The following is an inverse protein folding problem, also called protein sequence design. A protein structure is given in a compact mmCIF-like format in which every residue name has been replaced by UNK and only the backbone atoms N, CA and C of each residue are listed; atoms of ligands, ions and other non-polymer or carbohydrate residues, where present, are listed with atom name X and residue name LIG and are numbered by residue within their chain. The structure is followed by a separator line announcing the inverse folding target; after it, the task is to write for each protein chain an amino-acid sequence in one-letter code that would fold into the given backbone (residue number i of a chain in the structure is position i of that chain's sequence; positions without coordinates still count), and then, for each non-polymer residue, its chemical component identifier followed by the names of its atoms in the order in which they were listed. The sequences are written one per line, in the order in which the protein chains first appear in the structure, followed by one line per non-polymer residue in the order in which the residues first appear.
data_IF_506827808183
#
_entry.id   IF_506827808183
#
_cell.length_a   1.000
_cell.length_b   1.000
_cell.length_c   1.000
_cell.angle_alpha   90.00
_cell.angle_beta   90.00
_cell.angle_gamma   90.00
#
_symmetry.space_group_name_H-M   'P 1'
#
loop_
_entity.id
_entity.type
_entity.pdbx_description
1 polymer ?
#
# COMPACT_ATOMS: atom_id res chain seq x y z
N UNK A 1 6.77 0.45 -0.39
CA UNK A 1 5.96 0.03 -2.08
C UNK A 1 6.52 -1.48 -1.63
N UNK A 2 5.56 -2.58 -2.38
CA UNK A 2 6.24 -3.93 -2.46
C UNK A 2 7.29 -4.28 -3.39
N UNK A 3 7.95 -5.03 -3.08
CA UNK A 3 9.42 -5.24 -4.21
C UNK A 3 9.13 -4.97 -5.76
N UNK A 4 7.81 -5.69 -6.01
CA UNK A 4 7.78 -5.75 -7.53
C UNK A 4 6.96 -5.20 -7.93
N UNK A 5 6.99 -3.77 -7.18
CA UNK A 5 6.10 -2.45 -7.97
C UNK A 5 6.79 -1.81 -8.75
N UNK A 6 8.33 -1.37 -9.08
CA UNK A 6 9.04 -0.78 -9.70
C UNK A 6 8.43 -1.60 -11.54
N UNK A 7 8.82 -3.20 -11.15
CA UNK A 7 8.87 -3.70 -12.26
C UNK A 7 7.31 -3.90 -12.94
N UNK A 8 6.52 -3.98 -12.14
CA UNK A 8 4.97 -3.82 -12.33
C UNK A 8 4.99 -2.31 -12.63
N UNK A 9 5.03 -1.51 -12.38
CA UNK A 9 4.84 -0.05 -12.87
C UNK A 9 5.14 0.63 -13.96
N UNK A 10 7.04 0.12 -14.52
CA UNK A 10 7.65 0.39 -15.64
C UNK A 10 7.21 -0.73 -16.91
N UNK A 11 6.68 -1.74 -16.69
CA UNK A 11 5.99 -2.72 -17.99
C UNK A 11 5.00 -2.10 -18.66
N UNK A 12 4.20 -1.23 -17.92
CA UNK A 12 3.03 -0.54 -18.58
C UNK A 12 3.81 0.67 -19.32
N UNK A 13 4.85 1.37 -19.30
CA UNK A 13 5.49 2.63 -20.32
C UNK A 13 6.48 1.30 -21.28
N UNK A 14 6.17 0.17 -22.02
CA UNK A 14 6.56 -0.37 -23.10
C UNK A 14 5.60 0.14 -24.11
N UNK A 15 4.36 0.55 -23.67
CA UNK A 15 3.79 1.43 -25.06
C UNK A 15 3.88 2.70 -24.61
N UNK A 16 4.54 3.63 -26.17
CA UNK A 16 4.43 5.04 -25.65
C UNK A 16 3.70 6.05 -25.40
N UNK A 17 2.74 5.38 -26.08
CA UNK A 17 0.95 6.03 -25.83
C UNK A 17 0.68 6.43 -24.01
N UNK A 18 1.20 5.44 -23.10
CA UNK A 18 1.29 5.52 -21.95
C UNK A 18 2.02 6.92 -21.50
N UNK A 19 1.74 7.94 -20.46
CA UNK A 19 2.20 8.91 -20.11
C UNK A 19 2.53 8.96 -18.62
N UNK A 20 1.24 8.19 -17.84
CA UNK A 20 1.20 7.70 -16.55
C UNK A 20 0.74 6.44 -16.10
N UNK A 21 1.26 6.02 -14.90
CA UNK A 21 0.98 4.54 -14.43
C UNK A 21 0.70 5.11 -12.67
N UNK A 22 -0.53 4.17 -12.05
CA UNK A 22 -1.04 4.16 -10.75
C UNK A 22 -1.22 2.95 -10.90
N UNK A 23 -0.99 2.94 -9.52
CA UNK A 23 -1.50 1.28 -8.67
C UNK A 23 -2.56 1.15 -7.96
N UNK A 24 -2.31 0.09 -6.95
CA UNK A 24 -3.51 0.09 -5.49
C UNK A 24 -2.53 0.60 -4.57
N UNK A 25 -2.87 1.35 -3.26
CA UNK A 25 -2.55 1.65 -2.46
C UNK A 25 -3.34 1.07 -0.76
N UNK A 26 -2.12 0.65 -0.26
CA UNK A 26 -3.09 0.02 1.15
C UNK A 26 -2.79 0.79 2.06
N UNK A 27 -3.84 0.95 2.84
CA UNK A 27 -4.24 2.16 3.90
C UNK A 27 -3.36 1.79 5.00
N UNK A 28 -3.24 2.63 5.99
CA UNK A 28 -2.24 2.87 7.21
C UNK A 28 -2.05 1.81 8.24
N UNK A 29 -2.97 0.71 7.98
CA UNK A 29 -3.01 -0.72 8.41
C UNK A 29 -1.93 -1.91 7.77
N UNK A 30 -2.38 -1.49 6.19
CA UNK A 30 -1.24 -2.06 5.35
C UNK A 30 -2.01 -3.47 4.73
N UNK A 31 -3.25 -4.04 5.17
CA UNK A 31 -4.19 -4.89 5.03
C UNK A 31 -5.30 -4.22 4.36
N UNK A 32 -5.83 -3.36 4.13
CA UNK A 32 -6.92 -3.38 3.73
C UNK A 32 -6.76 -2.15 3.04
N UNK A 33 -7.24 -2.03 0.87
CA UNK A 33 -7.12 -1.00 0.19
C UNK A 33 -7.65 0.18 0.92
N UNK A 34 -6.61 1.44 0.58
CA UNK A 34 -7.47 2.85 0.73
C UNK A 34 -7.98 3.28 -0.88
N UNK A 35 -7.04 2.85 -1.57
CA UNK A 35 -7.14 3.26 -3.31
C UNK A 35 -6.73 2.31 -4.15
N UNK A 36 -7.96 2.37 -5.21
CA UNK A 36 -7.65 1.51 -6.58
C UNK A 36 -8.57 2.14 -7.47
N UNK A 37 -9.23 2.18 -8.12
CA UNK A 37 -9.41 3.38 -9.71
C UNK A 37 -9.98 4.14 -9.01
N UNK A 38 -9.99 5.17 -9.94
CA UNK A 38 -10.48 6.70 -9.84
C UNK A 38 -11.03 7.20 -10.91
N UNK A 39 -12.25 7.48 -11.11
CA UNK A 39 -12.29 8.90 -12.37
C UNK A 39 -12.36 10.01 -11.23
N UNK A 40 -11.35 11.13 -12.01
CA UNK A 40 -11.62 12.62 -11.50
C UNK A 40 -12.45 13.19 -12.99
N UNK A 41 -13.18 14.20 -12.57
CA UNK A 41 -13.73 15.68 -13.37
C UNK A 41 -13.05 16.90 -13.36
N UNK A 42 -13.67 17.42 -14.09
CA UNK A 42 -13.09 19.21 -15.05
C UNK A 42 -13.67 19.92 -13.77
N UNK A 43 -14.33 19.65 -12.56
CA UNK A 43 -15.07 20.28 -11.32
C UNK A 43 -14.34 20.35 -10.38
N UNK A 44 -13.38 19.09 -10.00
CA UNK A 44 -12.54 19.01 -9.67
C UNK A 44 -12.70 17.96 -8.31
N UNK A 45 -14.45 16.76 -8.57
CA UNK A 45 -14.56 15.71 -8.28
C UNK A 45 -14.42 14.12 -7.79
N UNK A 46 -13.92 13.41 -7.19
CA UNK A 46 -13.66 12.06 -7.53
C UNK A 46 -15.00 10.88 -7.21
N UNK A 47 -14.78 10.37 -8.04
CA UNK A 47 -15.29 8.83 -8.13
C UNK A 47 -14.66 7.86 -7.75
N UNK A 48 -14.03 7.53 -6.59
CA UNK A 48 -13.47 6.24 -6.06
C UNK A 48 -14.22 4.84 -6.00
N UNK A 49 -15.51 4.84 -6.15
CA UNK A 49 -16.11 3.29 -6.46
C UNK A 49 -16.12 2.52 -7.10
N UNK A 50 -14.99 2.78 -8.26
CA UNK A 50 -14.72 2.03 -9.64
C UNK A 50 -14.39 0.70 -8.97
N UNK A 51 -14.50 -0.46 -9.42
CA UNK A 51 -13.71 -1.66 -9.72
C UNK A 51 -12.79 -2.31 -10.79
N UNK A 52 -13.20 -1.64 -12.02
CA UNK A 52 -12.08 -1.50 -13.41
C UNK A 52 -11.44 -0.35 -13.63
N UNK A 53 -10.74 -0.73 -14.35
CA UNK A 53 -9.36 0.39 -14.67
C UNK A 53 -10.31 1.08 -15.71
N UNK A 54 -9.94 2.70 -16.04
CA UNK A 54 -10.35 3.73 -16.76
C UNK A 54 -9.75 4.02 -17.66
N UNK A 55 -9.17 3.63 -18.55
CA UNK A 55 -7.60 4.27 -19.25
C UNK A 55 -8.69 5.06 -20.88
N UNK A 56 -10.03 4.11 -21.04
CA UNK A 56 -11.17 4.37 -22.24
C UNK A 56 -11.30 5.94 -21.82
N UNK A 57 -11.19 6.58 -20.40
CA UNK A 57 -11.35 7.73 -20.59
C UNK A 57 -10.74 8.92 -21.02
N UNK A 58 -9.16 7.76 -21.11
CA UNK A 58 -8.27 9.36 -21.64
C UNK A 58 -8.16 9.66 -22.81
N UNK A 59 -9.19 10.67 -23.16
CA UNK A 59 -9.09 11.09 -24.66
C UNK A 59 -9.42 13.03 -24.72
N UNK A 60 -8.74 13.75 -25.16
CA UNK A 60 -8.22 15.11 -25.19
C UNK A 60 -9.81 15.67 -24.94
N UNK A 61 -9.89 16.28 -23.89
CA UNK A 61 -11.03 16.88 -23.71
C UNK A 61 -12.22 16.82 -22.86
N UNK A 62 -12.00 15.15 -22.27
CA UNK A 62 -13.07 14.42 -21.59
C UNK A 62 -13.25 15.46 -20.30
N UNK A 63 -14.94 14.92 -20.09
CA UNK A 63 -15.21 15.71 -18.63
C UNK A 63 -15.00 14.97 -17.68
N UNK A 64 -14.43 13.49 -17.54
CA UNK A 64 -14.18 12.54 -16.50
C UNK A 64 -13.19 11.95 -17.30
N UNK A 65 -11.71 11.73 -16.06
CA UNK A 65 -10.70 11.01 -17.14
C UNK A 65 -9.81 9.68 -15.62
N UNK A 66 -8.65 9.02 -16.36
CA UNK A 66 -8.38 8.48 -15.12
C UNK A 66 -7.74 9.35 -13.63
N UNK A 67 -7.95 9.28 -12.71
CA UNK A 67 -7.20 9.81 -11.53
C UNK A 67 -5.96 8.71 -10.95
N UNK A 68 -5.40 9.18 -10.15
CA UNK A 68 -4.20 8.65 -9.40
C UNK A 68 -4.21 9.16 -7.83
N UNK A 69 -3.63 8.48 -6.88
CA UNK A 69 -3.50 8.71 -5.62
C UNK A 69 -2.13 9.46 -6.26
N UNK A 70 -1.78 10.06 -5.27
CA UNK A 70 0.14 11.13 -5.20
C UNK A 70 0.72 10.09 -4.49
N UNK A 71 0.04 9.12 -4.14
CA UNK A 71 0.81 8.13 -3.15
C UNK A 71 1.79 7.31 -4.03
N UNK A 72 0.83 6.59 -4.77
CA UNK A 72 1.02 5.90 -6.05
C UNK A 72 0.73 6.12 -7.56
N UNK A 73 2.17 7.12 -8.20
CA UNK A 73 1.99 7.80 -9.40
C UNK A 73 3.37 8.03 -9.84
N UNK A 74 3.23 7.66 -10.98
CA UNK A 74 4.17 7.71 -12.00
C UNK A 74 3.81 8.63 -12.95
N UNK A 75 5.08 9.21 -13.80
CA UNK A 75 4.74 9.52 -15.35
C UNK A 75 6.11 9.52 -16.14
N UNK A 76 6.09 9.64 -17.42
CA UNK A 76 6.73 9.79 -18.30
C UNK A 76 7.32 11.38 -18.21
N UNK A 77 8.66 11.35 -18.04
CA UNK A 77 9.40 12.37 -17.60
C UNK A 77 9.60 13.70 -19.07
N UNK A 78 9.33 13.12 -20.29
CA UNK A 78 9.10 13.63 -21.14
C UNK A 78 7.87 14.53 -21.58
N UNK A 79 6.68 13.70 -21.06
CA UNK A 79 5.26 14.03 -21.34
C UNK A 79 5.15 15.47 -19.86
N UNK A 80 5.47 14.83 -18.94
CA UNK A 80 5.62 16.33 -17.96
C UNK A 80 6.34 17.52 -17.85
N UNK A 81 7.49 17.50 -18.77
CA UNK A 81 8.01 18.85 -19.41
C UNK A 81 7.69 19.25 -20.48
N UNK A 82 6.81 18.47 -21.32
CA UNK A 82 5.96 19.27 -22.53
C UNK A 82 4.42 19.76 -21.79
N UNK A 83 3.93 19.21 -20.60
CA UNK A 83 3.01 20.02 -20.03
C UNK A 83 3.28 21.05 -19.41
N UNK A 84 4.81 21.63 -19.33
CA UNK A 84 4.93 22.26 -17.93
C UNK A 84 5.22 21.71 -16.41
N UNK A 85 4.91 20.49 -16.03
CA UNK A 85 5.36 19.82 -14.94
C UNK A 85 3.86 19.84 -14.29
N UNK A 86 4.22 20.12 -12.30
CA UNK A 86 2.93 20.07 -11.16
C UNK A 86 2.94 22.04 -11.79
N UNK A 87 1.54 22.42 -11.41
CA UNK A 87 1.24 24.01 -11.38
C UNK A 87 1.65 23.83 -9.50
N UNK A 88 2.93 24.95 -9.40
CA UNK A 88 3.03 25.32 -7.95
C UNK A 88 1.97 25.96 -7.33
N UNK A 89 0.95 26.49 -8.11
CA UNK A 89 -0.40 27.39 -7.93
C UNK A 89 -0.79 26.01 -6.71
N UNK A 90 -1.16 25.23 -6.91
CA UNK A 90 -1.90 24.27 -6.14
C UNK A 90 -0.61 23.91 -4.96
N UNK A 91 -0.64 24.08 -3.65
CA UNK A 91 0.01 24.02 -2.32
C UNK A 91 -0.74 22.78 -1.71
N UNK A 92 -2.17 22.29 -1.76
CA UNK A 92 -2.40 20.67 -1.58
C UNK A 92 -3.70 20.88 -2.46
N UNK A 93 -4.08 19.37 -2.87
CA UNK A 93 -5.41 19.03 -3.41
C UNK A 93 -5.37 19.48 -4.80
N UNK A 94 -5.66 18.23 -5.54
CA UNK A 94 -5.77 19.08 -7.22
C UNK A 94 -4.57 18.95 -7.92
N UNK A 95 -3.56 18.69 -7.52
CA UNK A 95 -1.78 19.06 -7.89
C UNK A 95 -2.23 18.12 -9.08
N UNK A 96 -2.19 16.77 -8.62
CA UNK A 96 -1.72 15.33 -9.28
C UNK A 96 -2.98 15.14 -9.87
N UNK A 97 -3.98 15.58 -9.72
CA UNK A 97 -5.75 16.16 -10.46
C UNK A 97 -5.43 16.78 -11.63
N UNK A 98 -4.72 17.92 -11.39
CA UNK A 98 -4.20 18.76 -12.56
C UNK A 98 -3.53 18.09 -13.63
N UNK A 99 -2.71 17.45 -13.13
CA UNK A 99 -1.44 16.70 -14.14
C UNK A 99 -1.98 15.56 -14.90
N UNK A 100 -2.78 14.84 -14.28
CA UNK A 100 -3.47 14.19 -15.06
C UNK A 100 -4.38 14.76 -16.11
N UNK A 101 -5.26 15.73 -16.06
CA UNK A 101 -5.92 16.13 -17.06
C UNK A 101 -5.05 16.79 -17.91
N UNK A 102 -4.46 17.51 -17.65
CA UNK A 102 -3.32 17.87 -18.76
C UNK A 102 -2.56 16.76 -19.25
N UNK A 103 -2.15 15.75 -19.07
CA UNK A 103 -1.80 15.03 -19.82
C UNK A 103 -2.39 13.90 -21.44
N UNK A 104 -3.87 14.16 -20.08
CA UNK A 104 -4.93 13.62 -21.49
C UNK A 104 -5.13 14.59 -22.65
N UNK A 105 -5.15 16.02 -21.87
CA UNK A 105 -5.57 16.83 -22.69
C UNK A 105 -4.34 17.14 -23.99
N UNK A 106 -3.17 16.85 -23.49
CA UNK A 106 -2.28 16.50 -24.77
C UNK A 106 -2.27 15.24 -25.54
N UNK A 107 -3.23 14.50 -25.13
CA UNK A 107 -3.72 13.22 -26.13
C UNK A 107 -2.82 12.20 -25.16
N UNK A 108 -1.96 12.33 -24.16
CA UNK A 108 -1.65 10.43 -23.69
C UNK A 108 -2.86 10.35 -22.95
N UNK A 109 -2.27 8.61 -22.87
CA UNK A 109 -3.22 7.35 -22.30
C UNK A 109 -2.84 7.46 -20.36
N UNK A 110 -3.68 7.72 -19.55
CA UNK A 110 -3.18 7.57 -18.12
C UNK A 110 -3.26 5.87 -18.10
N UNK A 111 -3.03 4.36 -17.01
CA UNK A 111 -3.08 3.96 -17.00
C UNK A 111 -3.13 3.24 -15.38
N UNK A 112 -4.37 2.86 -15.18
CA UNK A 112 -4.46 2.35 -13.57
C UNK A 112 -4.60 0.51 -13.89
N UNK A 113 -3.38 0.19 -12.77
CA UNK A 113 -3.15 -1.00 -12.74
C UNK A 113 -3.68 -1.37 -11.31
N UNK A 114 -3.94 -3.14 -11.07
CA UNK A 114 -4.82 -3.57 -9.69
C UNK A 114 -3.41 -4.23 -8.80
N UNK A 115 -2.26 -3.78 -9.60
CA UNK A 115 -0.95 -4.14 -9.06
C UNK A 115 -0.45 -2.99 -8.87
N UNK A 116 1.06 -3.22 -8.22
CA UNK A 116 1.92 -2.35 -7.98
C UNK A 116 1.45 -1.60 -7.08
N UNK A 117 1.20 -2.27 -5.35
CA UNK A 117 0.76 -1.56 -4.05
C UNK A 117 2.18 -0.68 -3.53
N UNK A 118 1.18 0.13 -3.14
CA UNK A 118 2.11 1.09 -1.80
C UNK A 118 1.12 1.24 -0.68
N UNK A 119 2.14 0.73 0.63
CA UNK A 119 1.56 0.38 1.73
C UNK A 119 1.31 2.18 2.29
N UNK A 120 0.63 2.87 2.29
CA UNK A 120 0.15 4.07 3.00
C UNK A 120 0.50 4.91 4.56
N UNK A 121 1.86 4.94 4.70
CA UNK A 121 1.77 5.61 6.60
C UNK A 121 1.41 7.05 6.31
N UNK A 122 0.35 7.27 7.65
CA UNK A 122 0.49 8.81 7.79
C UNK A 122 1.79 9.19 8.88
N UNK A 123 2.29 10.16 7.78
CA UNK A 123 2.82 11.67 9.21
C UNK A 123 2.22 12.41 9.60
N UNK A 124 2.04 12.69 10.93
CA UNK A 124 1.82 14.28 11.19
C UNK A 124 1.41 15.55 10.58
N UNK A 125 0.28 16.08 10.32
CA UNK A 125 0.29 16.59 9.13
C UNK A 125 -0.83 18.22 9.85
N UNK A 126 -0.21 19.26 10.00
CA UNK A 126 -1.03 20.91 10.27
C UNK A 126 -2.05 20.97 9.91
N UNK A 127 -3.05 20.25 8.39
CA UNK A 127 -4.15 20.40 7.92
C UNK A 127 -5.14 19.34 8.83
N UNK A 128 -5.16 18.34 9.78
CA UNK A 128 -5.44 17.61 10.01
C UNK A 128 -5.06 17.45 11.82
N UNK A 129 -6.43 17.22 13.06
CA UNK A 129 -5.87 17.15 14.35
C UNK A 129 -5.89 15.68 14.49
N UNK A 130 -4.61 15.07 15.57
CA UNK A 130 -4.83 13.33 15.62
C UNK A 130 -6.22 12.23 15.39
N UNK A 131 -6.94 13.18 15.67
CA UNK A 131 -8.64 12.25 15.55
C UNK A 131 -9.14 12.50 14.04
N UNK A 132 -8.22 12.83 12.73
CA UNK A 132 -8.43 13.25 11.60
C UNK A 132 -9.44 14.49 11.16
N UNK A 133 -9.72 14.84 12.03
CA UNK A 133 -10.41 16.02 11.75
C UNK A 133 -10.15 17.36 10.76
N UNK A 134 -10.11 17.89 9.83
CA UNK A 134 -9.79 19.04 8.81
C UNK A 134 -10.12 19.93 9.64
N UNK A 135 -8.87 21.02 10.14
CA UNK A 135 -8.74 22.10 10.91
C UNK A 135 -8.31 23.63 9.95
N UNK A 136 -7.70 23.40 8.50
CA UNK A 136 -7.28 24.31 7.71
C UNK A 136 -8.10 23.33 6.17
N UNK A 137 -9.25 24.34 6.21
CA UNK A 137 -9.91 24.29 4.62
C UNK A 137 -9.80 25.26 3.48
N UNK A 138 -8.86 25.75 3.68
CA UNK A 138 -8.28 27.47 2.60
C UNK A 138 -8.02 26.44 1.30
N UNK A 139 -7.09 25.48 1.17
CA UNK A 139 -6.59 25.08 0.03
C UNK A 139 -7.63 24.60 -0.70
N UNK A 140 -8.50 23.55 -0.10
CA UNK A 140 -10.05 23.18 -0.71
C UNK A 140 -10.94 24.09 -1.33
N UNK A 141 -10.98 24.89 -1.00
CA UNK A 141 -11.62 25.64 -1.79
C UNK A 141 -11.08 26.59 -2.73
N UNK A 142 -9.90 27.34 -2.43
CA UNK A 142 -9.46 28.12 -3.40
C UNK A 142 -9.06 27.11 -4.09
N UNK A 143 -8.12 26.17 -4.46
CA UNK A 143 -8.13 25.07 -5.33
C UNK A 143 -8.60 24.75 -6.09
N UNK A 144 -9.98 24.33 -6.04
CA UNK A 144 -11.25 24.03 -6.61
C UNK A 144 -11.72 25.07 -7.28
N UNK A 145 -11.93 25.99 -7.14
CA UNK A 145 -12.23 27.11 -8.15
C UNK A 145 -10.98 27.61 -8.93
N UNK A 146 -10.33 27.78 -8.65
CA UNK A 146 -8.91 27.85 -9.36
C UNK A 146 -9.12 26.96 -10.62
N UNK A 147 -9.22 25.32 -10.29
CA UNK A 147 -9.42 24.20 -11.09
C UNK A 147 -10.20 24.30 -12.02
N UNK A 148 -11.61 25.05 -11.63
CA UNK A 148 -12.48 25.04 -12.29
C UNK A 148 -12.81 26.22 -12.94
N UNK A 149 -11.74 27.33 -12.70
CA UNK A 149 -11.55 28.33 -13.72
C UNK A 149 -10.77 28.11 -15.00
N UNK A 150 -9.82 26.89 -14.68
CA UNK A 150 -8.64 26.61 -15.69
C UNK A 150 -9.23 25.80 -16.90
N UNK A 151 -10.10 24.78 -16.03
CA UNK A 151 -10.45 23.67 -16.89
C UNK A 151 -11.79 23.52 -17.05
N UNK A 152 -13.33 24.34 -16.41
CA UNK A 152 -14.29 23.48 -16.55
C UNK A 152 -15.52 24.69 -16.95
N UNK A 153 -14.53 25.81 -17.36
CA UNK A 153 -15.67 26.99 -17.70
C UNK A 153 -16.76 26.50 -18.90
N UNK A 154 -15.77 25.61 -19.82
CA UNK A 154 -16.70 25.38 -20.84
C UNK A 154 -17.56 23.80 -20.80
N UNK A 155 -17.81 23.55 -19.66
CA UNK A 155 -18.27 22.59 -19.32
C UNK A 155 -19.72 22.63 -18.32
N UNK A 156 -19.68 23.76 -17.52
CA UNK A 156 -20.19 24.46 -16.76
C UNK A 156 -20.41 25.53 -16.80
N UNK A 157 -21.83 25.94 -16.09
CA UNK A 157 -22.13 27.17 -16.28
C UNK A 157 -21.58 27.65 -15.33
N UNK A 158 -21.72 29.26 -15.04
CA UNK A 158 -21.01 29.95 -13.79
C UNK A 158 -22.08 29.97 -12.66
N UNK A 159 -23.88 29.85 -12.90
CA UNK A 159 -24.56 29.96 -11.93
C UNK A 159 -24.41 28.13 -11.61
N UNK A 160 -24.54 27.13 -12.20
CA UNK A 160 -24.62 25.96 -12.05
C UNK A 160 -22.67 24.90 -10.48
N UNK A 161 -21.60 26.40 -11.51
CA UNK A 161 -20.83 26.01 -10.89
C UNK A 161 -20.70 27.13 -9.25
N UNK A 162 -21.66 28.32 -9.17
CA UNK A 162 -21.44 28.60 -7.87
C UNK A 162 -22.90 27.77 -6.75
N UNK A 163 -23.73 27.53 -7.19
CA UNK A 163 -24.62 26.38 -6.40
C UNK A 163 -23.41 24.68 -6.16
N UNK A 164 -22.53 24.28 -7.04
CA UNK A 164 -22.15 22.88 -6.39
C UNK A 164 -21.05 23.70 -5.47
N UNK A 165 -20.35 24.80 -5.87
CA UNK A 165 -19.03 25.23 -4.72
C UNK A 165 -19.91 25.57 -3.33
N UNK A 166 -20.72 26.10 -3.40
CA UNK A 166 -21.50 26.15 -2.55
C UNK A 166 -22.36 24.78 -1.48
N UNK A 167 -23.16 24.30 -2.26
CA UNK A 167 -22.87 22.50 -1.62
C UNK A 167 -21.78 22.32 -1.19
N UNK A 168 -20.55 22.24 -1.87
CA UNK A 168 -19.06 21.93 -1.05
C UNK A 168 -18.64 22.40 -0.27
N UNK A 169 -18.62 24.09 -0.05
CA UNK A 169 -18.26 25.00 1.23
C UNK A 169 -19.19 24.38 2.32
N UNK A 170 -20.95 24.04 1.98
CA UNK A 170 -21.68 23.85 3.44
C UNK A 170 -21.26 22.15 3.74
N UNK A 171 -20.70 21.51 3.06
CA UNK A 171 -20.18 20.13 3.16
C UNK A 171 -19.21 20.02 4.55
N UNK A 172 -18.45 20.94 4.24
CA UNK A 172 -17.21 21.14 5.32
C UNK A 172 -17.45 22.18 6.30
N UNK A 173 -18.48 23.13 6.16
CA UNK A 173 -19.00 23.87 7.33
C UNK A 173 -19.88 22.80 8.18
N UNK A 174 -20.68 21.59 7.58
CA UNK A 174 -21.40 21.04 8.40
C UNK A 174 -20.60 19.81 9.00
N UNK A 175 -19.55 19.42 8.98
CA UNK A 175 -18.58 18.44 9.51
C UNK A 175 -17.67 19.71 10.45
N UNK A 176 -17.63 20.77 10.20
CA UNK A 176 -16.91 21.70 11.58
C UNK A 176 -17.98 21.55 12.78
N UNK A 177 -19.26 21.97 12.42
CA UNK A 177 -20.34 22.22 13.04
C UNK A 177 -20.39 20.53 13.77
N UNK A 178 -20.14 19.59 13.33
CA UNK A 178 -20.34 18.02 13.94
C UNK A 178 -19.58 17.67 14.92
N UNK A 179 -18.22 18.17 14.32
CA UNK A 179 -16.88 18.10 15.47
C UNK A 179 -16.87 19.15 16.39
N UNK A 180 -17.32 20.47 16.14
CA UNK A 180 -17.86 21.45 17.56
C UNK A 180 -19.09 20.04 18.57
N UNK A 181 -20.26 20.02 18.15
CA UNK A 181 -20.97 19.34 18.49
C UNK A 181 -20.49 17.86 19.38
N UNK A 182 -19.65 17.21 19.12
CA UNK A 182 -18.69 16.19 19.45
C UNK A 182 -17.54 16.46 20.34
N UNK A 183 -17.05 17.54 20.76
CA UNK A 183 -16.30 17.66 21.50
C UNK A 183 -14.98 18.09 20.90
N UNK A 184 -14.34 17.59 19.81
CA UNK A 184 -13.49 17.41 18.76
C UNK A 184 -13.06 18.63 18.27
N UNK A 185 -13.70 20.03 18.37
CA UNK A 185 -13.20 21.25 18.08
C UNK A 185 -13.99 22.43 18.77
N UNK A 186 -13.57 23.49 19.30
CA UNK A 186 -14.05 24.44 20.44
C UNK A 186 -14.77 25.65 19.11
N UNK A 187 -15.45 26.46 19.89
CA UNK A 187 -16.18 27.50 19.01
C UNK A 187 -15.98 27.99 18.45
N UNK A 188 -14.46 28.27 18.15
CA UNK A 188 -13.88 29.57 17.41
C UNK A 188 -13.43 28.78 16.34
N UNK A 189 -13.32 27.64 16.16
CA UNK A 189 -13.39 26.68 14.73
C UNK A 189 -14.24 26.98 13.85
N UNK A 190 -15.24 27.16 14.27
CA UNK A 190 -16.31 27.94 13.01
C UNK A 190 -15.60 28.81 12.55
N UNK A 191 -15.86 30.46 13.40
CA UNK A 191 -15.83 31.63 13.05
C UNK A 191 -14.06 31.85 12.65
N UNK A 192 -13.07 31.16 12.62
CA UNK A 192 -12.25 30.61 11.80
C UNK A 192 -12.34 30.24 10.87
N UNK A 193 -13.26 28.83 10.41
CA UNK A 193 -13.35 28.35 8.98
C UNK A 193 -13.97 29.63 7.90
N UNK A 194 -15.03 29.92 8.56
CA UNK A 194 -15.83 31.08 6.99
C UNK A 194 -14.70 32.24 7.61
N UNK A 195 -14.01 32.93 8.04
CA UNK A 195 -12.45 33.38 7.73
C UNK A 195 -11.98 32.97 6.19
N UNK A 196 -11.28 31.58 7.16
CA UNK A 196 -10.32 31.01 5.85
C UNK A 196 -11.06 30.73 4.34
N UNK A 197 -12.23 30.21 4.67
CA UNK A 197 -13.38 30.36 3.43
C UNK A 197 -13.56 31.62 2.36
N UNK A 198 -13.85 32.52 3.31
CA UNK A 198 -14.18 33.81 2.30
C UNK A 198 -12.56 34.58 1.61
N UNK A 199 -11.46 34.40 2.91
CA UNK A 199 -10.32 34.40 1.89
C UNK A 199 -9.69 33.41 0.63
N UNK A 200 -10.19 32.33 0.64
CA UNK A 200 -9.61 31.10 -0.25
C UNK A 200 -10.95 31.40 -1.72
N UNK A 201 -11.99 31.98 -1.78
CA UNK A 201 -12.83 32.50 -2.55
C UNK A 201 -12.19 33.40 -3.34
N UNK A 202 -12.18 34.64 -2.39
CA UNK A 202 -11.08 35.75 -2.97
C UNK A 202 -9.96 35.42 -3.88
N UNK A 203 -9.10 34.87 -3.17
CA UNK A 203 -8.09 34.32 -3.74
C UNK A 203 -8.22 33.28 -5.03
N UNK A 204 -8.69 32.49 -5.42
CA UNK A 204 -9.25 31.39 -6.14
C UNK A 204 -9.75 31.94 -6.82
N UNK A 205 -10.46 32.66 -7.09
CA UNK A 205 -11.18 33.81 -8.48
C UNK A 205 -9.70 34.83 -8.70
N UNK A 206 -9.44 35.23 -7.54
CA UNK A 206 -8.08 36.23 -8.29
C UNK A 206 -7.22 34.95 -8.72
N UNK A 207 -6.22 34.44 -8.63
CA UNK A 207 -5.47 33.16 -9.26
C UNK A 207 -5.82 32.98 -10.29
N UNK A 208 -7.14 32.13 -10.42
CA UNK A 208 -7.69 31.77 -11.89
C UNK A 208 -7.74 32.77 -12.74
N UNK A 209 -8.48 34.30 -12.62
CA UNK A 209 -8.59 35.32 -13.56
C UNK A 209 -6.95 35.65 -13.99
N UNK A 210 -6.19 35.24 -12.98
CA UNK A 210 -4.62 36.04 -13.32
C UNK A 210 -3.86 34.96 -14.43
N UNK A 211 -4.39 33.60 -14.18
CA UNK A 211 -4.11 32.37 -15.05
C UNK A 211 -2.37 31.90 -14.63
N UNK A 212 -1.94 30.92 -15.39
CA UNK A 212 -1.13 29.90 -15.10
C UNK A 212 0.64 30.38 -14.95
N UNK A 213 1.02 30.65 -13.26
CA UNK A 213 1.91 31.55 -13.38
C UNK A 213 3.49 31.10 -13.02
N UNK A 214 3.16 30.23 -12.70
CA UNK A 214 3.82 29.16 -11.32
C UNK A 214 4.01 27.66 -12.06
N UNK A 215 4.12 27.09 -13.06
CA UNK A 215 4.47 25.82 -13.62
C UNK A 215 6.10 26.08 -14.28
N UNK A 216 6.49 24.55 -14.54
CA UNK A 216 8.16 24.35 -15.00
C UNK A 216 8.09 25.01 -16.15
N UNK A 217 9.54 25.77 -16.06
CA UNK A 217 10.04 26.52 -17.49
C UNK A 217 11.33 26.18 -17.70
N UNK A 218 11.66 26.33 -19.20
CA UNK A 218 12.72 25.95 -19.28
C UNK A 218 14.08 26.33 -18.34
N UNK A 219 13.77 27.53 -17.90
CA UNK A 219 14.40 28.35 -16.69
C UNK A 219 14.76 27.40 -15.83
N UNK A 220 13.57 27.21 -15.15
CA UNK A 220 13.49 26.45 -14.00
C UNK A 220 14.21 24.97 -14.34
N UNK A 221 14.19 24.50 -14.88
CA UNK A 221 14.86 23.40 -15.47
C UNK A 221 16.07 23.57 -15.70
N UNK A 222 16.60 24.35 -16.43
CA UNK A 222 17.95 24.82 -16.82
C UNK A 222 18.63 25.16 -14.91
N UNK A 223 18.26 25.78 -14.69
CA UNK A 223 18.60 26.22 -13.33
C UNK A 223 18.78 24.50 -11.93
N UNK A 224 17.43 24.13 -12.40
CA UNK A 224 17.81 22.97 -11.21
C UNK A 224 18.46 21.33 -12.06
N UNK A 225 18.91 21.68 -13.11
CA UNK A 225 19.64 20.80 -14.40
C UNK A 225 20.83 20.00 -13.06
N UNK A 226 20.84 18.43 -12.91
CA UNK A 226 21.54 17.90 -12.39
C UNK A 226 21.69 16.23 -12.97
N UNK A 227 22.85 15.84 -12.40
CA UNK A 227 23.02 14.25 -12.70
C UNK A 227 21.86 13.63 -12.41
N UNK A 228 21.41 12.23 -12.82
CA UNK A 228 20.38 11.55 -12.63
C UNK A 228 21.10 11.23 -10.91
N UNK A 229 20.36 11.27 -10.08
CA UNK A 229 21.00 10.56 -8.20
C UNK A 229 20.70 8.45 -8.74
N UNK A 230 21.70 8.12 -8.51
CA UNK A 230 21.53 6.82 -8.67
C UNK A 230 21.16 6.23 -7.62
N UNK A 231 20.68 5.27 -7.12
CA UNK A 231 20.67 4.35 -5.87
C UNK A 231 21.31 3.37 -5.66
N UNK A 232 22.13 2.51 -5.11
CA UNK A 232 22.53 1.16 -4.91
C UNK A 232 21.17 0.01 -5.10
N UNK A 233 21.53 -0.79 -6.14
CA UNK A 233 20.64 -1.63 -6.60
C UNK A 233 21.65 -2.91 -5.97
N UNK A 234 20.54 -3.80 -5.30
CA UNK A 234 20.94 -5.03 -5.10
C UNK A 234 20.26 -5.73 -5.99
N UNK A 235 21.11 -6.67 -6.56
CA UNK A 235 21.02 -7.45 -8.10
C UNK A 235 21.07 -9.18 -7.60
N UNK A 236 19.98 -9.60 -6.88
CA UNK A 236 19.82 -11.22 -6.64
C UNK A 236 19.14 -11.45 -7.67
N UNK A 237 19.84 -12.05 -8.66
CA UNK A 237 19.34 -13.17 -9.48
C UNK A 237 18.59 -14.01 -9.11
N UNK A 238 18.72 -14.59 -7.77
CA UNK A 238 18.16 -15.21 -6.77
C UNK A 238 18.07 -15.32 -5.39
N UNK A 239 17.13 -14.15 -5.18
CA UNK A 239 16.37 -13.70 -3.97
C UNK A 239 15.23 -14.97 -3.86
N UNK A 240 14.93 -15.42 -2.73
CA UNK A 240 13.88 -15.79 -2.32
C UNK A 240 12.86 -15.14 -1.42
N UNK A 241 11.22 -15.81 -1.92
CA UNK A 241 10.26 -15.37 -0.61
C UNK A 241 10.10 -16.04 0.25
N UNK A 242 10.45 -16.14 1.59
CA UNK A 242 10.39 -17.25 2.71
C UNK A 242 9.62 -16.21 2.99
N UNK A 243 8.50 -16.98 4.13
CA UNK A 243 7.39 -17.11 4.71
C UNK A 243 7.68 -17.40 6.27
N UNK A 244 7.99 -17.06 7.29
CA UNK A 244 7.65 -17.66 8.64
C UNK A 244 6.34 -17.22 9.08
N UNK A 245 5.70 -18.36 10.05
CA UNK A 245 4.79 -18.84 10.70
C UNK A 245 5.00 -19.00 12.04
N UNK A 246 5.03 -17.83 12.89
CA UNK A 246 5.52 -17.79 14.65
C UNK A 246 4.37 -17.13 14.91
N UNK A 247 3.05 -17.67 15.49
CA UNK A 247 1.91 -17.17 16.51
C UNK A 247 1.94 -15.64 17.30
N UNK A 248 3.67 -16.64 17.99
CA UNK A 248 4.04 -15.55 19.47
C UNK A 248 5.06 -14.05 18.65
N UNK A 249 5.30 -14.12 17.75
CA UNK A 249 5.92 -12.90 17.17
C UNK A 249 6.18 -11.39 18.07
N UNK A 250 5.01 -10.76 17.89
CA UNK A 250 4.30 -9.67 18.28
C UNK A 250 4.13 -9.46 19.89
N UNK A 251 4.10 -10.62 20.73
CA UNK A 251 4.05 -10.87 21.97
C UNK A 251 4.96 -9.98 22.87
N UNK A 252 4.96 -9.00 23.63
CA UNK A 252 5.89 -7.82 24.13
C UNK A 252 6.29 -8.96 25.23
N UNK A 253 5.78 -10.13 26.04
CA UNK A 253 6.05 -10.86 27.18
C UNK A 253 6.72 -11.81 26.54
N UNK A 254 7.23 -12.12 25.28
CA UNK A 254 7.59 -13.48 25.20
C UNK A 254 9.31 -13.48 24.59
N UNK A 255 9.99 -13.14 25.92
CA UNK A 255 11.91 -13.09 26.18
C UNK A 255 12.21 -14.46 25.77
N UNK A 256 11.61 -15.27 24.61
CA UNK A 256 11.75 -16.72 24.65
C UNK A 256 13.37 -16.56 23.48
N UNK A 257 14.28 -17.27 24.21
CA UNK A 257 14.90 -17.45 22.86
C UNK A 257 14.86 -17.72 21.19
N UNK A 258 14.05 -18.43 20.91
CA UNK A 258 13.36 -18.58 20.10
C UNK A 258 12.94 -17.39 19.01
N UNK A 259 12.60 -16.49 20.00
CA UNK A 259 11.96 -14.92 19.08
C UNK A 259 13.29 -14.21 18.97
N UNK A 260 14.06 -14.50 19.67
CA UNK A 260 15.06 -13.83 19.17
C UNK A 260 15.55 -14.41 18.08
N UNK A 261 15.58 -15.56 18.25
CA UNK A 261 16.57 -16.86 16.50
C UNK A 261 15.59 -16.19 15.54
N UNK A 262 14.22 -16.01 15.64
CA UNK A 262 13.40 -15.87 14.18
C UNK A 262 13.51 -14.05 13.75
N UNK A 263 13.90 -13.38 14.85
CA UNK A 263 13.70 -11.93 14.47
C UNK A 263 15.27 -11.92 13.91
N UNK A 264 15.96 -12.28 14.44
CA UNK A 264 17.57 -12.50 13.89
C UNK A 264 17.88 -12.67 12.45
N UNK A 265 17.22 -13.77 12.43
CA UNK A 265 16.96 -14.59 10.90
C UNK A 265 16.82 -14.09 10.19
N UNK A 266 15.38 -13.83 10.40
CA UNK A 266 14.38 -12.74 9.56
C UNK A 266 15.15 -11.38 8.82
N UNK A 267 15.70 -10.56 10.00
CA UNK A 267 16.39 -9.41 9.59
C UNK A 267 17.40 -9.95 8.74
N UNK A 268 18.67 -10.76 9.04
CA UNK A 268 19.52 -10.98 8.16
C UNK A 268 19.62 -11.48 6.57
N UNK A 269 18.17 -12.29 6.79
CA UNK A 269 17.77 -12.60 5.19
C UNK A 269 17.18 -11.53 4.70
N UNK A 270 16.14 -10.61 5.12
CA UNK A 270 16.02 -9.78 4.84
C UNK A 270 16.96 -8.36 4.08
N UNK A 271 18.49 -8.37 4.98
CA UNK A 271 19.64 -7.72 4.52
C UNK A 271 20.39 -7.90 3.73
N UNK A 272 20.53 -9.36 3.28
CA UNK A 272 20.71 -10.57 2.17
C UNK A 272 20.24 -10.24 0.72
N UNK A 273 19.33 -9.88 1.00
CA UNK A 273 18.30 -9.07 -0.09
C UNK A 273 17.00 -10.47 -0.95
N UNK A 274 16.90 -11.41 0.44
CA UNK A 274 14.93 -12.69 0.63
C UNK A 274 14.20 -11.13 0.81
N UNK A 275 12.86 -11.62 0.16
CA UNK A 275 11.87 -11.06 0.92
C UNK A 275 11.45 -12.11 1.80
N UNK A 276 11.38 -11.68 3.37
CA UNK A 276 11.09 -12.08 4.30
C UNK A 276 9.00 -11.24 5.31
N UNK A 277 8.81 -12.87 4.74
CA UNK A 277 7.58 -12.20 6.18
C UNK A 277 7.59 -12.94 7.31
N UNK A 278 6.76 -12.91 7.71
CA UNK A 278 6.47 -13.49 8.60
C UNK A 278 4.62 -13.19 9.87
N UNK A 279 4.23 -14.19 9.48
CA UNK A 279 2.69 -14.28 9.95
C UNK A 279 2.42 -14.83 11.91
N UNK A 280 2.04 -13.56 12.03
CA UNK A 280 2.02 -13.53 13.50
C UNK A 280 0.77 -13.60 13.98
N UNK A 281 -0.05 -13.76 15.07
CA UNK A 281 -1.28 -13.87 15.63
C UNK A 281 -1.16 -12.42 16.12
N UNK A 282 -2.09 -11.55 15.84
CA UNK A 282 -2.96 -10.27 16.16
C UNK A 282 -3.80 -10.26 17.57
N UNK A 283 -3.72 -9.40 18.41
CA UNK A 283 -4.70 -9.33 19.99
C UNK A 283 -6.11 -8.14 19.22
N UNK A 284 -5.98 -7.45 18.44
CA UNK A 284 -6.62 -6.27 17.72
C UNK A 284 -7.31 -6.23 15.95
N UNK A 285 -6.33 -6.22 15.53
CA UNK A 285 -6.70 -6.19 14.17
C UNK A 285 -5.46 -6.55 13.05
N UNK A 286 -6.11 -7.05 11.86
CA UNK A 286 -5.14 -7.33 10.80
C UNK A 286 -4.38 -6.16 10.47
N UNK A 287 -3.12 -6.01 10.50
CA UNK A 287 -2.42 -5.67 9.36
C UNK A 287 -1.08 -5.45 9.03
N UNK A 288 -0.27 -5.19 8.49
CA UNK A 288 0.92 -5.87 7.43
C UNK A 288 2.16 -4.62 7.92
N UNK A 289 3.33 -4.50 8.67
CA UNK A 289 4.29 -3.81 9.43
C UNK A 289 5.63 -3.84 8.25
N UNK A 290 6.27 -2.90 8.39
CA UNK A 290 7.14 -3.18 7.93
C UNK A 290 8.23 -2.89 8.70
N UNK A 291 9.47 -4.10 9.03
CA UNK A 291 10.05 -3.82 10.57
C UNK A 291 11.10 -4.52 9.85
N UNK A 292 12.50 -3.74 10.30
CA UNK A 292 13.93 -3.86 9.95
C UNK A 292 13.89 -5.08 8.57
N UNK A 293 13.40 -4.46 7.43
CA UNK A 293 13.76 -5.00 6.14
C UNK A 293 12.66 -6.42 6.03
N UNK A 294 11.30 -6.60 6.79
CA UNK A 294 10.49 -7.76 7.19
C UNK A 294 9.25 -7.34 6.82
N UNK A 295 8.24 -8.08 5.97
CA UNK A 295 6.97 -7.84 6.08
C UNK A 295 6.47 -8.36 7.19
N UNK A 296 5.60 -7.66 8.20
CA UNK A 296 4.72 -8.52 9.90
C UNK A 296 3.51 -8.39 9.67
N UNK A 297 2.88 -9.34 9.24
CA UNK A 297 1.65 -10.01 9.04
C UNK A 297 0.90 -10.20 10.42
N UNK A 298 -0.10 -9.00 10.94
CA UNK A 298 -0.47 -9.69 12.01
C UNK A 298 -2.01 -10.30 11.91
N UNK A 299 -2.01 -11.07 12.15
CA UNK A 299 -3.38 -11.44 11.65
C UNK A 299 -4.51 -12.25 13.09
N UNK A 300 -5.85 -11.43 12.86
CA UNK A 300 -6.41 -11.73 14.09
C UNK A 300 -6.81 -13.68 14.00
N UNK A 301 -6.95 -14.47 15.17
CA UNK A 301 -7.85 -15.87 14.72
C UNK A 301 -8.82 -16.12 14.99
N UNK A 302 -9.40 -15.52 13.61
CA UNK A 302 -11.01 -15.66 13.74
C UNK A 302 -11.70 -16.78 13.14
N UNK A 303 -12.69 -17.40 13.73
CA UNK A 303 -13.48 -18.20 13.15
C UNK A 303 -14.21 -18.11 11.74
N UNK A 304 -14.68 -16.65 11.86
CA UNK A 304 -15.68 -16.50 10.59
C UNK A 304 -15.03 -16.42 8.90
N UNK A 305 -13.53 -16.75 8.61
CA UNK A 305 -13.43 -16.72 7.78
C UNK A 305 -13.40 -18.50 7.20
N UNK A 306 -13.37 -18.22 5.86
CA UNK A 306 -13.80 -19.97 4.97
C UNK A 306 -12.19 -20.60 4.99
N UNK A 307 -12.53 -21.36 6.70
CA UNK A 307 -11.18 -22.21 6.30
C UNK A 307 -11.73 -23.29 5.99
N UNK A 308 -10.63 -24.27 5.26
CA UNK A 308 -10.18 -25.53 5.12
C UNK A 308 -10.93 -26.56 5.92
N UNK A 309 -11.48 -27.46 5.27
CA UNK A 309 -11.89 -28.39 6.20
C UNK A 309 -11.06 -29.17 7.79
N UNK A 310 -11.56 -28.97 8.59
CA UNK A 310 -10.72 -29.52 9.84
C UNK A 310 -10.56 -31.37 9.80
N UNK A 311 -9.10 -31.94 9.38
CA UNK A 311 -8.92 -33.13 10.14
C UNK A 311 -9.19 -33.69 11.22
N UNK A 312 -9.97 -34.71 11.22
CA UNK A 312 -10.54 -35.36 12.37
C UNK A 312 -9.19 -35.33 13.66
N UNK A 313 -8.03 -35.83 13.02
CA UNK A 313 -6.83 -35.56 14.20
C UNK A 313 -6.27 -34.89 15.01
N UNK A 314 -6.61 -33.10 14.48
CA UNK A 314 -6.30 -31.70 14.84
C UNK A 314 -7.22 -31.46 15.85
N UNK A 315 -6.41 -30.74 17.06
CA UNK A 315 -7.49 -29.79 18.07
C UNK A 315 -7.78 -28.89 17.04
N UNK A 316 -8.78 -28.49 17.54
CA UNK A 316 -9.71 -27.63 16.95
C UNK A 316 -8.89 -26.19 16.77
N UNK A 317 -8.56 -25.71 17.89
CA UNK A 317 -7.58 -24.06 18.04
C UNK A 317 -6.39 -24.12 17.44
N UNK A 318 -5.85 -25.29 17.30
CA UNK A 318 -4.12 -25.55 16.69
C UNK A 318 -4.06 -25.56 14.65
N UNK A 319 -5.73 -26.23 14.56
CA UNK A 319 -6.15 -26.10 13.14
C UNK A 319 -6.72 -24.62 12.45
N UNK A 320 -7.49 -24.20 13.54
CA UNK A 320 -7.84 -22.55 13.78
C UNK A 320 -6.95 -21.66 13.73
N UNK A 321 -5.86 -21.59 13.99
CA UNK A 321 -4.36 -20.67 13.79
C UNK A 321 -3.94 -20.92 12.44
N UNK A 322 -3.70 -21.86 12.59
CA UNK A 322 -3.07 -22.53 11.24
C UNK A 322 -3.09 -22.61 9.97
N UNK A 323 -4.81 -22.70 9.85
CA UNK A 323 -5.51 -22.15 8.92
C UNK A 323 -5.68 -20.70 8.20
N UNK A 324 -6.03 -19.79 9.23
CA UNK A 324 -5.53 -18.23 9.58
C UNK A 324 -4.56 -17.82 9.24
N UNK A 325 -3.21 -18.71 9.37
CA UNK A 325 -1.89 -18.43 8.59
C UNK A 325 -2.10 -18.56 7.26
N UNK A 326 -2.59 -19.95 6.97
CA UNK A 326 -2.41 -20.42 5.43
C UNK A 326 -3.51 -19.37 4.42
N UNK A 327 -4.51 -18.48 4.98
CA UNK A 327 -5.12 -17.63 4.17
C UNK A 327 -4.61 -16.43 3.80
N UNK A 328 -3.56 -15.72 5.04
CA UNK A 328 -2.55 -14.96 4.70
C UNK A 328 -0.87 -15.27 3.51
N UNK A 329 -0.95 -16.33 3.94
CA UNK A 329 -0.19 -17.49 2.72
C UNK A 329 -0.47 -17.13 1.42
N UNK A 330 -1.99 -17.34 1.35
CA UNK A 330 -2.70 -17.38 -0.14
C UNK A 330 -2.55 -15.89 -0.29
N UNK A 331 -2.91 -15.02 0.81
CA UNK A 331 -2.89 -13.58 0.32
C UNK A 331 -1.64 -12.88 -0.37
N UNK A 332 -0.26 -13.18 0.39
CA UNK A 332 1.07 -13.27 -0.07
C UNK A 332 1.00 -13.70 -1.49
N UNK A 333 0.60 -14.85 -1.74
CA UNK A 333 0.75 -15.75 -3.29
C UNK A 333 0.07 -15.19 -4.41
N UNK A 334 -1.26 -14.11 -4.31
CA UNK A 334 -1.51 -13.67 -4.85
C UNK A 334 -0.92 -12.25 -5.79
N UNK A 335 0.50 -11.77 -5.28
CA UNK A 335 0.74 -10.76 -5.75
C UNK A 335 2.27 -10.94 -5.93
N UNK A 336 2.74 -12.26 -5.75
CA UNK A 336 4.23 -13.13 -5.26
C UNK A 336 4.43 -14.75 -5.03
N UNK A 337 5.57 -15.29 -6.09
CA UNK A 337 5.69 -15.95 -5.87
C UNK A 337 6.58 -16.52 -3.77
N UNK A 338 6.26 -17.53 -3.21
CA UNK A 338 6.04 -17.90 -2.35
C UNK A 338 7.54 -18.93 -2.72
N UNK A 339 8.86 -19.14 -2.26
CA UNK A 339 9.77 -20.42 -2.33
C UNK A 339 9.43 -21.40 -1.59
N UNK A 340 9.60 -20.37 -0.18
CA UNK A 340 9.61 -21.76 1.28
C UNK A 340 8.93 -20.91 2.25
N UNK A 341 8.52 -21.63 3.15
CA UNK A 341 7.31 -21.69 4.38
C UNK A 341 8.33 -21.89 5.31
N UNK A 342 8.49 -21.86 6.28
CA UNK A 342 8.79 -22.35 7.53
C UNK A 342 8.07 -22.24 8.83
N UNK A 343 7.96 -22.78 9.92
CA UNK A 343 7.09 -22.93 10.64
C UNK A 343 7.36 -23.90 12.32
N UNK A 344 7.07 -23.50 13.30
CA UNK A 344 7.74 -24.27 14.51
C UNK A 344 6.90 -25.89 14.43
N UNK A 345 7.71 -27.04 14.65
CA UNK A 345 6.31 -28.30 15.07
C UNK A 345 6.10 -28.33 16.09
N UNK A 346 6.27 -27.41 16.95
CA UNK A 346 5.81 -26.96 18.70
C UNK A 346 4.48 -26.43 18.06
N UNK A 347 3.19 -27.06 18.80
CA UNK A 347 1.96 -26.62 18.08
C UNK A 347 1.46 -26.69 16.80
N UNK A 348 2.15 -27.35 15.78
CA UNK A 348 1.74 -27.80 14.92
C UNK A 348 1.14 -26.58 13.93
N UNK A 349 2.09 -25.31 13.97
CA UNK A 349 1.67 -24.31 13.47
C UNK A 349 1.26 -23.76 11.94
N UNK A 350 1.88 -24.72 10.98
CA UNK A 350 2.96 -25.02 9.97
C UNK A 350 0.88 -26.31 8.65
N UNK A 351 0.16 -26.80 9.92
CA UNK A 351 -0.09 -28.08 9.84
C UNK A 351 -1.28 -28.08 8.15
N UNK A 352 -1.70 -26.58 8.59
CA UNK A 352 -2.81 -26.51 7.26
C UNK A 352 -2.09 -26.24 6.12
N UNK A 353 -1.09 -25.31 6.09
CA UNK A 353 0.19 -25.40 4.89
C UNK A 353 0.41 -26.51 4.24
N UNK A 354 1.10 -27.67 5.48
CA UNK A 354 1.39 -29.07 4.90
C UNK A 354 0.17 -29.84 4.14
N UNK A 355 -1.04 -29.59 4.32
CA UNK A 355 -2.17 -30.29 3.85
C UNK A 355 -2.64 -29.50 2.85
N UNK A 356 -2.16 -28.60 2.62
CA UNK A 356 -2.51 -27.64 1.34
C UNK A 356 -1.61 -28.11 -0.02
N UNK A 357 -0.61 -28.24 0.65
CA UNK A 357 0.88 -29.14 0.08
C UNK A 357 1.34 -27.83 -1.48
N UNK A 358 0.85 -26.76 -1.39
CA UNK A 358 1.09 -25.34 -2.81
C UNK A 358 2.37 -25.54 -2.71
N UNK A 359 2.58 -25.21 -1.57
CA UNK A 359 4.49 -24.75 -0.82
C UNK A 359 5.59 -25.47 -0.13
N UNK A 360 6.84 -25.75 -0.17
CA UNK A 360 7.34 -26.41 0.24
C UNK A 360 7.82 -25.55 1.58
N UNK A 361 7.24 -26.47 2.58
CA UNK A 361 6.99 -26.18 4.28
C UNK A 361 8.17 -26.96 5.16
N UNK A 362 8.72 -26.41 5.73
CA UNK A 362 10.43 -26.58 6.33
C UNK A 362 9.73 -26.89 8.14
N UNK A 363 9.64 -27.49 8.55
CA UNK A 363 9.84 -27.16 10.45
C UNK A 363 10.62 -27.55 11.29
N UNK A 364 10.83 -27.06 12.14
CA UNK A 364 12.17 -26.90 12.84
C UNK A 364 11.45 -27.11 14.04
N UNK A 365 12.28 -28.56 14.63
CA UNK A 365 12.63 -28.71 15.89
C UNK A 365 13.04 -27.92 16.88
N UNK A 366 12.11 -27.00 17.42
CA UNK A 366 12.92 -25.81 18.53
C UNK A 366 11.63 -26.57 20.29
N UNK A 367 12.74 -27.26 20.82
CA UNK A 367 12.20 -27.52 21.94
C UNK A 367 11.25 -28.24 22.30
N UNK A 368 11.02 -29.89 22.02
CA UNK A 368 9.69 -30.36 21.90
C UNK A 368 10.86 -31.69 22.85
N UNK A 369 9.79 -31.86 24.42
CA UNK A 369 10.57 -33.27 24.76
C UNK A 369 9.77 -34.76 23.52
N UNK A 370 11.09 -35.37 24.01
CA UNK A 370 10.73 -36.62 22.48
C UNK A 370 9.16 -37.00 22.80
N UNK A 371 8.58 -37.51 23.58
CA UNK A 371 6.95 -37.48 23.04
C UNK A 371 5.98 -37.27 22.69
N UNK A 372 5.77 -36.11 22.16
CA UNK A 372 5.02 -35.91 21.23
C UNK A 372 5.46 -35.76 19.45
N UNK A 373 6.64 -36.27 19.46
CA UNK A 373 7.46 -36.43 18.30
C UNK A 373 6.43 -37.40 17.24
N UNK A 374 6.02 -38.72 18.18
CA UNK A 374 5.34 -40.09 17.60
C UNK A 374 4.54 -39.34 16.85
N UNK A 375 3.37 -38.98 17.43
CA UNK A 375 1.93 -38.69 16.74
C UNK A 375 1.87 -37.53 15.52
N UNK A 376 2.25 -35.99 15.78
CA UNK A 376 2.63 -35.51 15.19
C UNK A 376 3.85 -35.97 13.80
N UNK A 377 4.71 -36.73 13.84
CA UNK A 377 5.66 -37.17 12.46
C UNK A 377 4.66 -37.95 11.80
N UNK A 378 4.01 -39.12 12.40
CA UNK A 378 2.77 -39.87 11.81
C UNK A 378 2.07 -39.10 11.02
N UNK A 379 1.84 -37.94 11.10
CA UNK A 379 0.58 -37.03 10.55
C UNK A 379 1.63 -36.38 9.29
N UNK A 380 2.69 -35.98 9.82
CA UNK A 380 3.39 -35.15 8.74
C UNK A 380 4.22 -35.63 7.83
N UNK A 381 4.53 -36.75 8.60
CA UNK A 381 5.69 -37.44 7.11
C UNK A 381 4.98 -38.65 5.84
N UNK A 382 3.41 -38.29 5.41
CA UNK A 382 3.09 -38.65 4.46
C UNK A 382 2.79 -37.75 3.53
N UNK A 383 3.14 -36.81 3.82
CA UNK A 383 2.98 -35.53 2.81
C UNK A 383 4.48 -34.61 2.89
N UNK A 384 4.99 -33.78 1.70
CA UNK A 384 6.34 -32.96 1.00
C UNK A 384 7.09 -32.04 2.37
N UNK A 385 6.81 -32.58 3.38
CA UNK A 385 7.23 -31.85 4.90
C UNK A 385 8.55 -32.10 4.85
N UNK A 386 9.68 -30.98 4.96
CA UNK A 386 10.90 -31.42 5.45
C UNK A 386 11.12 -30.85 7.23
N UNK A 387 11.71 -31.87 8.04
CA UNK A 387 12.02 -31.78 9.21
C UNK A 387 13.21 -31.19 10.05
N UNK A 388 13.38 -30.28 10.58
CA UNK A 388 15.33 -30.31 10.44
C UNK A 388 15.37 -30.02 11.82
N UNK A 389 15.96 -30.03 12.92
CA UNK A 389 16.44 -30.67 13.98
C UNK A 389 17.81 -29.82 14.32
N UNK A 390 17.39 -28.44 15.24
CA UNK A 390 18.38 -27.74 15.91
C UNK A 390 18.64 -28.16 17.29
N UNK A 391 18.94 -29.09 17.81
CA UNK A 391 19.49 -29.20 18.94
C UNK A 391 21.19 -29.39 18.72
N UNK A 392 21.84 -28.58 19.45
CA UNK A 392 22.93 -28.23 19.73
C UNK A 392 23.96 -27.55 19.27
N UNK A 393 23.94 -26.91 18.23
CA UNK A 393 25.24 -25.59 18.14
C UNK A 393 24.51 -24.80 16.86
N UNK A 394 24.58 -23.40 17.27
CA UNK A 394 24.07 -22.24 16.44
C UNK A 394 25.32 -22.44 14.86
N UNK A 395 24.74 -23.50 14.41
CA UNK A 395 25.84 -23.24 12.82
C UNK A 395 25.10 -22.02 12.28
N UNK A 396 26.16 -21.21 11.70
CA UNK A 396 26.27 -20.17 11.26
C UNK A 396 25.29 -20.06 9.43
N UNK A 397 24.65 -19.16 9.08
CA UNK A 397 23.81 -19.31 7.52
C UNK A 397 24.72 -19.92 6.53
N UNK A 398 25.98 -20.05 6.51
CA UNK A 398 26.52 -20.65 5.46
C UNK A 398 26.51 -22.09 4.95
N UNK A 399 26.19 -22.73 5.70
CA UNK A 399 25.67 -23.95 5.31
C UNK A 399 24.44 -24.51 4.96
N UNK A 400 23.05 -23.50 4.75
CA UNK A 400 22.25 -24.05 4.26
C UNK A 400 21.55 -23.98 3.29
N UNK A 401 22.33 -22.72 2.20
CA UNK A 401 22.49 -23.42 0.65
C UNK A 401 22.93 -23.83 -0.30
N UNK A 402 24.18 -24.80 0.27
CA UNK A 402 24.98 -25.11 -0.14
C UNK A 402 25.41 -26.61 -1.05
N UNK A 403 24.23 -27.36 0.22
CA UNK A 403 24.12 -28.81 -0.53
C UNK A 403 23.13 -29.72 -1.88
N UNK A 404 22.10 -29.12 -1.72
CA UNK A 404 21.33 -29.56 -2.68
C UNK A 404 19.88 -28.90 -3.43
N UNK A 405 20.29 -27.74 -3.95
CA UNK A 405 19.49 -27.63 -5.31
C UNK A 405 20.49 -27.88 -5.95
N UNK A 406 21.23 -28.54 -5.96
CA UNK A 406 22.00 -29.78 -6.67
C UNK A 406 21.70 -30.84 -7.38
N UNK A 407 20.34 -31.00 -6.63
CA UNK A 407 19.14 -32.39 -7.06
C UNK A 407 18.03 -32.05 -7.94
N UNK A 408 17.94 -30.41 -8.27
CA UNK A 408 16.96 -30.22 -9.53
C UNK A 408 18.13 -30.00 -10.88
N UNK A 409 18.36 -31.84 -11.12
CA UNK A 409 18.72 -32.14 -12.39
C UNK A 409 18.65 -33.57 -12.28
N UNK A 410 17.27 -34.39 -12.74
CA UNK A 410 17.12 -35.25 -13.73
C UNK A 410 15.61 -35.17 -13.56
#
# INVERSE_FOLDING_TARGET
PEPEWLNQITSAYENEEIAGVGGFVFDHTGYDLQYHYCLADRLGDADVRLTEPTSHFSFPYSFRYPHFLGTNATFRRSVLVKINGFDEEYEYHLDETDVCLRIIDAGYVLKQIDQAYVHHRYAPSHVRTHNKVITYHYPFIKNRIYFYLKHAQAYCSQEDWLHIQEAYINHFRNGVRAAINSNQLNEQALEKFEIDIAKAITDGYKRGHEGVTAQLTPDKIAKNAGPFKTFPTKNPCDFLTIVFIFREYAQQEASSKILNFIKNISAELAHSGHIVHIITQSQDINRVDWIDGVWVHHILNDSNFDLPIKPQKIPKDLWQWSANALQEVNRIATHRQINIIEAPIKDVEGIAVGFCGKWPLITNLIDIEPKSISEIQQVLMGKSAWIRKTSQDPLLPDQFAIENWNKNKD
#
